data_IF_557322947728
#
_entry.id   IF_557322947728
#
_cell.length_a   1.000
_cell.length_b   1.000
_cell.length_c   1.000
_cell.angle_alpha   90.00
_cell.angle_beta   90.00
_cell.angle_gamma   90.00
#
_symmetry.space_group_name_H-M   'P 1'
#
loop_
_entity.id
_entity.type
_entity.pdbx_description
1 polymer ?
#
# COMPACT_ATOMS: atom_id res chain seq x y z
N UNK A 1 24.21 -3.98 -30.98
CA UNK A 1 24.16 -4.19 -29.64
C UNK A 1 23.57 -2.74 -28.51
N UNK A 2 22.38 -2.71 -27.80
CA UNK A 2 22.36 -2.00 -27.17
C UNK A 2 22.99 -1.87 -25.81
N UNK A 3 23.16 -1.03 -24.97
CA UNK A 3 23.66 -0.79 -23.68
C UNK A 3 22.61 -1.20 -22.72
N UNK A 4 22.95 -2.05 -21.69
CA UNK A 4 22.03 -2.74 -20.58
C UNK A 4 21.69 -1.54 -19.67
N UNK A 5 20.50 -1.49 -19.14
CA UNK A 5 19.78 -0.60 -18.12
C UNK A 5 20.58 -0.55 -16.97
N UNK A 6 20.80 -0.10 -16.50
CA UNK A 6 21.39 -0.34 -14.72
C UNK A 6 20.21 0.21 -14.01
N UNK A 7 19.69 -1.39 -13.26
CA UNK A 7 18.94 -1.30 -12.61
C UNK A 7 19.68 -1.03 -11.06
N UNK A 8 18.96 0.46 -10.54
CA UNK A 8 19.04 0.68 -9.36
C UNK A 8 18.72 0.18 -8.45
N UNK A 9 19.66 -1.21 -7.94
CA UNK A 9 19.48 -1.67 -6.21
C UNK A 9 20.02 -1.50 -4.98
N UNK A 10 18.69 -0.38 -4.57
CA UNK A 10 18.94 0.49 -3.84
C UNK A 10 19.59 -0.54 -2.33
N UNK A 11 20.61 -0.04 -2.07
CA UNK A 11 21.02 -0.83 -0.90
C UNK A 11 20.24 -0.12 0.33
N UNK A 12 19.74 -0.91 1.40
CA UNK A 12 19.00 -0.89 2.55
C UNK A 12 19.89 -0.43 3.30
N UNK A 13 19.90 0.41 4.36
CA UNK A 13 20.93 0.72 5.29
C UNK A 13 21.12 -0.25 6.29
N UNK A 14 22.20 -1.28 6.48
CA UNK A 14 22.10 -2.13 7.65
C UNK A 14 21.86 -2.01 9.15
N UNK A 15 21.94 -0.63 9.43
CA UNK A 15 21.34 0.28 10.43
C UNK A 15 19.67 -0.04 10.88
N UNK A 16 18.80 0.02 9.80
CA UNK A 16 17.77 0.27 9.87
C UNK A 16 16.38 -1.03 10.62
N UNK A 17 16.43 -0.60 11.63
CA UNK A 17 15.50 -1.61 12.91
C UNK A 17 14.39 -0.69 13.58
N UNK A 18 13.47 -1.71 13.29
CA UNK A 18 12.16 -1.03 14.00
C UNK A 18 11.07 -1.86 13.24
N UNK A 19 9.61 -1.91 13.99
CA UNK A 19 7.93 -2.29 12.81
C UNK A 19 8.40 -1.37 11.56
N UNK A 20 7.50 -2.14 10.71
CA UNK A 20 6.68 -1.56 9.33
C UNK A 20 5.76 -2.42 10.08
N UNK A 21 4.40 -1.21 9.95
CA UNK A 21 2.66 -1.42 10.19
C UNK A 21 2.05 -1.78 8.73
N UNK A 22 1.42 -2.44 8.37
CA UNK A 22 0.87 -2.55 7.55
C UNK A 22 -0.37 -2.34 7.69
N UNK A 23 -1.43 -1.00 7.13
CA UNK A 23 -2.84 -1.14 7.55
C UNK A 23 -3.69 -0.77 6.24
N UNK A 24 -4.01 -2.05 5.75
CA UNK A 24 -4.84 -2.12 4.72
C UNK A 24 -5.93 -2.57 4.71
N UNK A 25 -7.05 -2.99 3.83
CA UNK A 25 -7.75 -3.97 3.12
C UNK A 25 -7.16 -5.30 2.43
N UNK A 26 -8.56 -5.63 2.17
CA UNK A 26 -8.59 -7.32 1.59
C UNK A 26 -7.24 -7.60 0.24
N UNK A 27 -7.12 -6.20 -0.01
CA UNK A 27 -5.28 -6.47 -1.46
C UNK A 27 -4.33 -6.66 -0.44
N UNK A 28 -4.44 -6.10 1.41
CA UNK A 28 -2.73 -6.49 2.44
C UNK A 28 -3.54 -7.68 3.39
N UNK A 29 -4.27 -8.43 2.98
CA UNK A 29 -4.74 -9.35 3.61
C UNK A 29 -5.01 -10.92 3.37
N UNK A 30 -4.10 -11.26 2.17
CA UNK A 30 -4.21 -12.18 1.58
C UNK A 30 -5.52 -13.15 1.22
N UNK A 31 -6.79 -12.05 1.11
CA UNK A 31 -8.21 -12.38 0.79
C UNK A 31 -7.89 -13.45 -0.59
N UNK A 32 -8.42 -14.61 -0.51
CA UNK A 32 -8.62 -15.87 -0.94
C UNK A 32 -7.46 -16.59 -1.71
N UNK A 33 -6.36 -16.13 -0.85
CA UNK A 33 -5.21 -16.80 -1.02
C UNK A 33 -4.43 -17.93 -0.11
N UNK A 34 -3.61 -18.58 -0.76
CA UNK A 34 -2.51 -19.46 0.94
C UNK A 34 -2.21 -18.04 1.37
N UNK A 35 -1.97 -18.63 3.16
CA UNK A 35 -1.40 -17.87 4.20
C UNK A 35 0.28 -17.99 3.89
N UNK A 36 1.01 -16.70 3.12
CA UNK A 36 2.33 -16.42 3.25
C UNK A 36 2.77 -16.35 1.73
N UNK A 37 1.98 -16.49 0.74
CA UNK A 37 1.27 -16.05 -0.58
C UNK A 37 1.07 -14.10 -0.77
N UNK A 38 0.58 -13.80 0.04
CA UNK A 38 0.29 -11.92 0.00
C UNK A 38 1.32 -11.48 -0.35
N UNK A 39 1.29 -10.49 -0.55
CA UNK A 39 2.62 -9.19 -0.86
C UNK A 39 2.95 -8.35 0.50
N UNK A 40 2.42 -8.92 1.70
CA UNK A 40 3.09 -8.21 2.90
C UNK A 40 4.03 -9.47 3.56
N UNK A 41 3.65 -10.86 3.61
CA UNK A 41 4.61 -11.79 3.40
C UNK A 41 5.65 -12.20 2.84
N UNK A 42 5.70 -11.60 1.66
CA UNK A 42 6.34 -11.29 0.36
C UNK A 42 7.64 -10.60 0.99
N UNK A 43 7.08 -9.24 1.41
CA UNK A 43 7.58 -8.59 1.64
C UNK A 43 8.29 -8.63 2.98
N UNK A 44 7.72 -9.22 4.02
CA UNK A 44 8.44 -9.40 5.41
C UNK A 44 9.79 -10.63 4.74
N UNK A 45 9.44 -11.26 3.94
CA UNK A 45 10.94 -12.59 3.67
C UNK A 45 11.42 -11.41 2.86
N UNK A 46 11.76 -10.39 2.32
CA UNK A 46 12.77 -9.52 1.20
C UNK A 46 13.03 -9.23 2.20
N UNK A 47 12.65 -8.31 3.60
CA UNK A 47 13.24 -7.79 4.64
C UNK A 47 14.05 -8.18 5.69
N UNK A 48 13.60 -9.64 5.69
CA UNK A 48 14.36 -10.27 6.70
C UNK A 48 15.57 -10.83 5.92
N UNK A 49 15.87 -10.58 4.64
CA UNK A 49 17.19 -10.80 4.02
C UNK A 49 17.92 -8.98 3.83
N UNK A 50 17.34 -8.48 3.26
CA UNK A 50 18.24 -7.58 3.29
C UNK A 50 18.09 -5.81 4.57
N UNK A 51 17.24 -6.63 5.34
CA UNK A 51 16.88 -5.30 6.34
C UNK A 51 16.69 -6.08 7.61
N UNK A 52 17.44 -7.60 8.44
CA UNK A 52 16.93 -7.96 9.01
C UNK A 52 16.25 -7.19 10.56
N UNK A 53 16.57 -6.02 10.66
CA UNK A 53 16.57 -5.50 11.68
C UNK A 53 14.57 -4.96 11.71
N UNK A 54 14.08 -5.23 10.51
CA UNK A 54 12.90 -4.81 10.13
C UNK A 54 11.97 -5.87 10.67
N UNK A 55 10.92 -5.55 10.89
CA UNK A 55 9.80 -6.68 11.21
C UNK A 55 8.26 -5.88 11.14
N UNK A 56 7.88 -6.97 10.37
CA UNK A 56 6.35 -6.59 9.46
C UNK A 56 5.45 -6.77 10.92
N UNK A 57 4.43 -5.76 10.67
CA UNK A 57 3.06 -5.93 11.37
C UNK A 57 2.01 -5.84 10.03
N UNK A 58 1.32 -6.93 10.09
CA UNK A 58 0.26 -6.88 9.20
C UNK A 58 -0.72 -6.93 10.02
N UNK A 59 -1.77 -5.59 9.86
CA UNK A 59 -2.79 -5.10 10.31
C UNK A 59 -3.92 -5.16 9.32
N UNK A 60 -3.93 -5.62 8.42
CA UNK A 60 -4.87 -5.49 7.29
C UNK A 60 -5.99 -5.97 7.70
N UNK A 61 -7.35 -5.35 7.02
CA UNK A 61 -8.52 -6.42 6.94
C UNK A 61 -9.55 -6.05 6.06
N UNK A 62 -9.85 -7.87 5.31
CA UNK A 62 -10.52 -7.27 4.75
C UNK A 62 -12.20 -6.67 4.34
N UNK A 63 -12.45 -5.78 3.37
CA UNK A 63 -13.42 -5.03 3.39
C UNK A 63 -13.51 -3.58 4.24
N UNK A 64 -12.34 -3.68 4.39
CA UNK A 64 -11.73 -2.29 5.29
C UNK A 64 -12.30 -0.76 4.54
N UNK A 65 -12.96 -0.17 5.02
CA UNK A 65 -12.54 1.90 4.64
C UNK A 65 -11.36 2.31 5.35
N UNK A 66 -11.29 3.54 4.23
CA UNK A 66 -10.68 4.73 5.21
C UNK A 66 -10.85 5.02 6.77
N UNK A 67 -12.36 5.00 6.63
CA UNK A 67 -12.99 5.52 8.09
C UNK A 67 -12.80 4.10 9.16
N UNK A 68 -12.67 2.93 8.47
CA UNK A 68 -12.27 1.99 9.47
C UNK A 68 -10.96 1.87 9.98
N UNK A 69 -9.97 2.10 8.76
CA UNK A 69 -8.77 2.21 9.12
C UNK A 69 -8.42 3.63 10.22
N UNK A 70 -9.08 4.40 10.11
CA UNK A 70 -8.92 5.66 10.90
C UNK A 70 -9.10 5.81 12.01
N UNK A 71 -10.09 4.80 12.45
CA UNK A 71 -10.90 4.48 13.94
C UNK A 71 -9.98 3.62 14.52
N UNK A 72 -9.15 1.92 13.98
CA UNK A 72 -8.55 1.96 15.08
C UNK A 72 -6.97 1.95 15.30
N UNK A 73 -6.35 2.94 14.04
CA UNK A 73 -4.95 3.68 13.77
C UNK A 73 -3.94 4.02 15.06
N UNK A 74 -4.90 4.93 16.08
CA UNK A 74 -4.53 5.13 17.21
C UNK A 74 -4.00 4.22 18.35
N UNK A 75 -5.00 2.72 18.62
CA UNK A 75 -4.63 1.60 19.03
C UNK A 75 -3.25 1.10 18.06
N UNK A 76 -3.35 0.67 17.13
CA UNK A 76 -2.41 0.20 16.89
C UNK A 76 -1.19 1.08 16.56
N UNK A 77 -0.78 2.06 16.28
CA UNK A 77 0.48 2.88 17.10
C UNK A 77 0.71 2.68 18.20
N UNK A 78 -0.01 3.11 19.19
CA UNK A 78 0.46 2.87 21.00
C UNK A 78 0.92 1.49 21.03
N UNK A 79 0.24 0.23 20.70
CA UNK A 79 0.43 -1.08 20.93
C UNK A 79 2.28 -1.27 19.91
N UNK A 80 2.38 -1.00 19.06
CA UNK A 80 3.37 -1.19 17.90
C UNK A 80 4.32 -0.27 17.98
N UNK A 81 4.19 0.70 18.05
CA UNK A 81 5.41 1.75 18.19
C UNK A 81 6.25 1.77 16.74
N UNK A 82 5.58 1.87 15.59
CA UNK A 82 6.08 1.38 14.13
C UNK A 82 7.11 2.77 14.26
N UNK A 83 7.94 2.11 13.54
CA UNK A 83 8.90 3.06 12.60
C UNK A 83 8.43 3.26 10.69
N UNK A 84 7.88 2.38 10.76
CA UNK A 84 7.09 2.63 9.00
C UNK A 84 5.62 2.40 9.14
N UNK A 85 4.78 3.05 9.00
CA UNK A 85 3.63 3.13 8.55
C UNK A 85 3.28 2.88 7.00
N UNK A 86 2.61 1.89 6.18
CA UNK A 86 2.09 1.62 4.82
C UNK A 86 0.44 1.84 5.40
N UNK A 87 -0.10 2.69 4.56
CA UNK A 87 -1.82 2.88 4.42
C UNK A 87 -2.02 2.44 2.69
N UNK A 88 -2.75 1.36 3.13
CA UNK A 88 -3.65 1.09 1.61
C UNK A 88 -4.55 1.12 1.29
N UNK A 89 -5.31 1.92 1.75
CA UNK A 89 -7.11 1.88 1.91
C UNK A 89 -7.55 3.22 1.02
N UNK A 90 -9.04 3.09 0.74
CA UNK A 90 -9.54 3.55 0.06
C UNK A 90 -10.21 3.12 -1.21
N UNK A 91 -10.14 2.30 -1.69
CA UNK A 91 -10.88 0.95 -2.20
C UNK A 91 -11.61 0.83 -2.29
N UNK A 92 -12.15 0.46 -0.89
CA UNK A 92 -13.74 -0.16 -0.59
C UNK A 92 -14.48 1.37 -0.55
N UNK A 93 -14.10 2.58 -0.22
CA UNK A 93 -14.61 3.45 -0.49
C UNK A 93 -15.10 3.88 -1.33
N UNK A 94 -14.48 4.01 -2.85
CA UNK A 94 -14.38 4.51 -4.21
C UNK A 94 -15.49 3.06 -4.60
N UNK A 95 -15.39 1.54 -3.85
CA UNK A 95 -16.36 0.52 -4.94
C UNK A 95 -17.78 0.67 -4.10
N UNK A 96 -17.64 1.23 -2.88
CA UNK A 96 -19.15 1.23 -2.19
C UNK A 96 -19.90 2.63 -2.39
N UNK A 97 -18.86 3.81 -3.41
CA UNK A 97 -19.73 5.23 -3.47
C UNK A 97 -19.31 5.70 -2.53
N UNK A 98 -18.53 5.84 -1.65
CA UNK A 98 -18.60 6.70 -0.37
C UNK A 98 -18.34 8.03 -1.27
N UNK A 99 -17.89 9.28 -0.42
CA UNK A 99 -17.41 10.95 -0.72
C UNK A 99 -16.28 10.83 -0.84
N UNK A 100 -15.43 11.18 -1.58
CA UNK A 100 -14.31 11.31 -1.75
C UNK A 100 -13.76 12.03 -1.02
N UNK A 101 -14.25 13.13 -0.44
CA UNK A 101 -13.91 14.12 0.77
C UNK A 101 -13.78 13.45 1.74
N UNK A 102 -14.29 12.32 2.24
CA UNK A 102 -14.28 11.65 3.43
C UNK A 102 -13.19 10.73 3.11
N UNK A 103 -13.37 10.22 2.00
CA UNK A 103 -11.50 9.27 2.07
C UNK A 103 -10.38 9.83 2.38
N UNK A 104 -10.78 11.26 1.70
CA UNK A 104 -9.70 12.19 1.34
C UNK A 104 -9.28 12.49 3.25
N UNK A 105 -10.00 13.10 3.54
CA UNK A 105 -9.83 13.32 5.15
C UNK A 105 -9.66 12.43 6.24
N UNK A 106 -9.97 11.09 5.89
CA UNK A 106 -9.68 10.29 6.86
C UNK A 106 -8.10 9.51 6.46
N UNK A 107 -7.71 9.41 5.25
CA UNK A 107 -6.32 9.43 4.43
C UNK A 107 -5.46 10.20 5.05
N UNK A 108 -5.79 11.03 5.27
CA UNK A 108 -4.69 12.86 6.02
C UNK A 108 -4.19 12.35 7.02
N UNK A 109 -6.24 12.33 7.87
CA UNK A 109 -5.99 12.25 9.35
C UNK A 109 -5.34 11.04 9.71
N UNK A 110 -5.08 9.74 9.16
CA UNK A 110 -4.15 8.83 9.23
C UNK A 110 -2.45 8.67 9.00
N UNK A 111 -2.40 9.79 7.83
CA UNK A 111 -0.78 9.65 8.10
C UNK A 111 -0.50 10.84 8.59
N UNK A 112 -1.09 12.18 9.59
CA UNK A 112 -0.91 13.27 9.74
C UNK A 112 -0.51 12.03 11.87
N UNK A 113 -1.13 11.27 12.19
CA UNK A 113 -1.03 10.60 13.46
C UNK A 113 -0.17 9.37 13.31
N UNK A 114 0.33 9.20 12.32
CA UNK A 114 1.50 7.94 12.20
C UNK A 114 2.93 8.80 12.07
N UNK A 115 2.93 10.03 11.21
CA UNK A 115 3.78 11.06 11.55
C UNK A 115 3.94 11.85 12.57
N UNK A 116 2.78 11.90 13.60
CA UNK A 116 3.07 12.20 15.13
C UNK A 116 3.36 11.22 16.19
N UNK A 117 3.53 10.25 15.80
CA UNK A 117 3.63 9.07 16.54
C UNK A 117 5.32 8.79 16.29
N UNK A 118 6.04 9.69 15.38
CA UNK A 118 6.96 9.65 14.76
C UNK A 118 7.24 8.59 13.62
N UNK A 119 6.25 8.15 13.32
CA UNK A 119 6.54 6.73 11.91
C UNK A 119 6.89 7.70 10.89
N UNK A 120 7.72 7.37 9.71
CA UNK A 120 7.82 7.52 8.34
C UNK A 120 6.36 7.00 7.52
N UNK A 121 5.91 7.38 6.79
CA UNK A 121 4.47 6.87 6.15
C UNK A 121 4.98 6.75 4.57
N UNK A 122 4.26 5.60 4.12
CA UNK A 122 4.44 5.63 2.35
C UNK A 122 2.54 5.33 2.37
N UNK A 123 1.98 6.15 1.55
CA UNK A 123 0.66 6.06 1.14
C UNK A 123 0.15 5.23 -0.11
N UNK A 124 -0.27 4.26 -0.34
CA UNK A 124 -0.34 3.75 -1.29
C UNK A 124 -1.66 3.97 -2.01
N UNK A 125 -1.81 4.26 -2.83
CA UNK A 125 -2.94 5.08 -4.30
C UNK A 125 -3.46 3.52 -4.39
N UNK A 126 -4.51 3.77 -4.89
CA UNK A 126 -5.59 2.81 -5.93
C UNK A 126 -5.85 3.34 -6.78
N UNK A 127 -6.84 2.66 -7.97
CA UNK A 127 -7.53 3.28 -9.19
C UNK A 127 -8.53 2.92 -9.55
N UNK A 128 -9.94 3.40 -9.71
CA UNK A 128 -10.85 3.14 -10.32
C UNK A 128 -10.99 2.90 -11.96
N UNK A 129 -10.92 1.70 -12.28
CA UNK A 129 -11.64 1.81 -13.60
C UNK A 129 -12.36 2.69 -14.27
N UNK A 130 -11.96 3.25 -15.79
CA UNK A 130 -12.87 4.32 -16.70
C UNK A 130 -14.66 4.01 -16.55
N UNK A 131 -14.86 2.67 -16.62
CA UNK A 131 -16.28 2.71 -16.39
C UNK A 131 -16.95 3.26 -14.90
N UNK A 132 -16.34 3.45 -14.06
CA UNK A 132 -17.07 4.33 -12.86
C UNK A 132 -17.13 5.74 -13.30
N UNK A 133 -16.77 6.27 -14.24
CA UNK A 133 -16.82 7.85 -14.44
C UNK A 133 -15.15 7.90 -14.63
N UNK A 134 -14.86 9.12 -15.91
CA UNK A 134 -13.81 9.17 -16.10
C UNK A 134 -13.26 10.42 -15.28
N UNK A 135 -14.06 11.19 -14.45
CA UNK A 135 -14.23 12.40 -13.64
C UNK A 135 -13.57 11.79 -12.50
N UNK A 136 -14.70 10.51 -11.61
CA UNK A 136 -14.41 10.08 -10.21
C UNK A 136 -13.46 9.38 -10.41
N UNK A 137 -12.69 8.45 -11.42
CA UNK A 137 -11.53 7.68 -11.18
C UNK A 137 -10.27 8.98 -11.14
N UNK A 138 -10.15 9.52 -12.12
CA UNK A 138 -9.53 10.97 -11.85
C UNK A 138 -9.46 11.64 -10.72
N UNK A 139 -10.21 12.17 -9.81
CA UNK A 139 -10.33 13.04 -8.77
C UNK A 139 -10.11 11.17 -7.66
N UNK A 140 -10.21 10.22 -7.63
CA UNK A 140 -9.84 9.38 -6.95
C UNK A 140 -8.44 9.08 -6.66
N UNK A 141 -7.61 8.89 -8.22
CA UNK A 141 -6.26 8.66 -8.20
C UNK A 141 -5.51 9.51 -7.44
N UNK A 142 -5.92 11.18 -7.62
CA UNK A 142 -5.44 12.03 -7.75
C UNK A 142 -5.30 12.66 -6.00
N UNK A 143 -6.67 12.46 -5.17
CA UNK A 143 -6.49 12.04 -3.84
C UNK A 143 -5.37 12.02 -2.92
N UNK A 144 -4.89 10.81 -4.03
CA UNK A 144 -3.40 9.99 -2.74
C UNK A 144 -2.48 11.35 -2.88
N UNK A 145 -2.58 12.08 -4.32
CA UNK A 145 -1.45 12.75 -4.56
C UNK A 145 -1.73 13.67 -3.66
N UNK A 146 -2.95 14.18 -3.19
CA UNK A 146 -3.26 15.70 -2.51
C UNK A 146 -3.05 15.16 -1.08
N UNK A 147 -3.42 14.24 -0.82
CA UNK A 147 -2.78 14.04 1.25
C UNK A 147 -1.74 13.84 1.33
N UNK A 148 -0.46 12.74 0.27
CA UNK A 148 0.87 12.79 0.27
C UNK A 148 1.36 13.89 0.73
N UNK A 149 1.31 14.93 -0.44
CA UNK A 149 1.75 16.14 -0.25
C UNK A 149 1.49 17.06 0.94
N UNK A 150 0.31 17.28 0.78
CA UNK A 150 -0.62 18.04 2.45
C UNK A 150 0.34 17.53 3.23
N UNK A 151 0.53 16.02 3.81
CA UNK A 151 0.84 15.51 5.15
C UNK A 151 2.51 14.93 4.98
N UNK A 152 3.16 15.05 3.87
CA UNK A 152 4.37 14.92 3.49
C UNK A 152 4.59 13.31 3.77
N UNK A 153 4.33 12.51 3.30
CA UNK A 153 4.69 11.22 3.07
C UNK A 153 4.64 11.10 1.47
N UNK A 154 5.29 9.87 1.78
CA UNK A 154 5.74 9.01 1.01
C UNK A 154 4.41 8.74 -0.25
N UNK A 155 4.59 8.79 -1.48
CA UNK A 155 3.62 7.90 -2.17
C UNK A 155 3.71 6.71 -3.45
N UNK A 156 3.10 5.49 -3.15
CA UNK A 156 3.07 4.58 -4.76
C UNK A 156 1.69 5.31 -4.90
N UNK A 157 1.99 5.83 -6.25
CA UNK A 157 0.91 6.08 -6.81
C UNK A 157 -0.46 5.34 -7.54
N UNK A 158 -0.11 3.97 -7.13
CA UNK A 158 -0.77 2.64 -7.86
C UNK A 158 -0.08 1.53 -7.35
N UNK A 159 -1.24 0.88 -6.79
CA UNK A 159 -0.56 -0.68 -6.00
C UNK A 159 -0.29 -1.69 -7.17
N UNK A 160 -1.28 -1.76 -8.18
CA UNK A 160 -1.89 -2.92 -9.06
C UNK A 160 -0.46 -2.08 -10.84
N UNK A 161 -0.12 -0.99 -10.75
CA UNK A 161 0.49 -0.94 -11.53
C UNK A 161 1.55 -2.45 -12.44
N UNK A 162 1.68 -2.84 -13.81
CA UNK A 162 2.09 -3.43 -14.25
C UNK A 162 1.32 -4.92 -14.40
N UNK A 163 -0.26 -4.53 -13.60
CA UNK A 163 -1.16 -6.24 -13.18
C UNK A 163 -2.15 -5.33 -13.90
N UNK A 164 -2.82 -4.60 -14.08
CA UNK A 164 -4.23 -4.11 -14.03
C UNK A 164 -4.11 -2.94 -15.21
N UNK A 165 -2.96 -2.86 -15.81
CA UNK A 165 -3.30 -2.21 -17.12
C UNK A 165 -2.52 -3.27 -17.97
N UNK A 166 -1.83 -4.09 -17.76
CA UNK A 166 -1.63 -5.34 -19.26
C UNK A 166 -2.70 -5.66 -19.97
N UNK A 167 -2.44 -6.51 -21.05
CA UNK A 167 -3.23 -6.61 -21.90
C UNK A 167 -4.29 -8.56 -21.32
N UNK A 168 -3.51 -8.69 -20.24
CA UNK A 168 -3.86 -10.20 -19.82
C UNK A 168 -4.27 -9.83 -18.74
N UNK A 169 -4.69 -8.59 -17.94
CA UNK A 169 -4.77 -8.34 -16.57
C UNK A 169 -5.79 -8.83 -15.70
N UNK A 170 -6.31 -9.63 -16.77
CA UNK A 170 -8.04 -10.46 -15.84
C UNK A 170 -7.18 -11.92 -15.88
N UNK A 171 -6.95 -12.37 -16.00
CA UNK A 171 -5.30 -13.43 -15.46
C UNK A 171 -4.88 -13.33 -14.21
N UNK A 172 -4.67 -12.37 -13.66
CA UNK A 172 -4.17 -12.04 -12.52
C UNK A 172 -5.06 -11.76 -11.38
N UNK A 173 -6.44 -11.45 -11.93
CA UNK A 173 -7.69 -11.17 -10.97
C UNK A 173 -8.27 -12.50 -10.49
N UNK A 174 -9.09 -13.18 -9.70
CA UNK A 174 -9.79 -14.01 -9.10
C UNK A 174 -11.23 -13.72 -9.95
N UNK A 175 -12.13 -14.50 -9.93
CA UNK A 175 -13.87 -14.59 -10.32
C UNK A 175 -14.33 -13.57 -10.03
N UNK A 176 -14.33 -12.90 -9.04
CA UNK A 176 -14.44 -11.40 -8.79
C UNK A 176 -14.00 -10.46 -9.72
N UNK A 177 -13.03 -10.04 -10.21
CA UNK A 177 -12.24 -9.46 -11.13
C UNK A 177 -11.71 -8.23 -10.33
N UNK A 178 -11.78 -8.28 -9.05
CA UNK A 178 -11.17 -7.24 -7.91
C UNK A 178 -9.88 -7.59 -7.37
N UNK A 179 -10.04 -9.32 -6.34
CA UNK A 179 -9.07 -9.53 -5.90
C UNK A 179 -7.72 -9.73 -6.72
N UNK A 180 -6.28 -9.86 -6.55
CA UNK A 180 -5.46 -9.91 -7.10
C UNK A 180 -5.48 -11.64 -6.85
N UNK A 181 -4.94 -12.36 -8.07
CA UNK A 181 -4.56 -13.61 -8.00
C UNK A 181 -2.81 -13.90 -6.37
N UNK A 182 -2.74 -14.67 -6.74
CA UNK A 182 -0.85 -15.28 -6.36
C UNK A 182 -0.04 -14.93 -7.29
N UNK A 183 -0.12 -15.03 -8.59
CA UNK A 183 0.32 -14.45 -9.86
C UNK A 183 1.08 -13.04 -9.78
N UNK A 184 -0.05 -12.40 -9.00
CA UNK A 184 0.06 -10.68 -8.63
C UNK A 184 0.81 -10.21 -7.40
N UNK A 185 1.27 -11.14 -6.46
CA UNK A 185 1.76 -11.18 -5.39
C UNK A 185 2.62 -10.48 -5.20
N UNK A 186 3.83 -10.99 -6.32
CA UNK A 186 5.37 -10.55 -6.44
C UNK A 186 5.44 -8.99 -7.17
N UNK A 187 4.67 -9.19 -8.32
CA UNK A 187 4.77 -7.60 -8.72
C UNK A 187 3.88 -6.38 -7.61
N UNK A 188 3.08 -6.73 -6.92
CA UNK A 188 2.27 -5.88 -5.66
C UNK A 188 3.66 -5.45 -4.69
N UNK A 189 4.14 -6.66 -4.27
CA UNK A 189 5.47 -6.34 -3.36
C UNK A 189 6.53 -5.51 -4.05
N UNK A 190 6.88 -5.70 -5.33
CA UNK A 190 7.93 -4.71 -5.69
C UNK A 190 7.48 -3.80 -6.41
N UNK A 191 6.13 -3.29 -6.07
CA UNK A 191 5.55 -1.88 -6.63
C UNK A 191 5.75 -1.24 -5.36
N UNK A 192 5.40 -1.37 -4.31
CA UNK A 192 5.59 -1.45 -2.46
C UNK A 192 6.92 -1.44 -2.39
N UNK A 193 7.77 -2.13 -2.76
CA UNK A 193 9.14 -1.71 -2.06
C UNK A 193 10.24 -1.05 -3.24
N UNK A 194 9.88 -0.65 -3.95
CA UNK A 194 10.12 0.39 -4.91
C UNK A 194 10.16 1.86 -4.03
N UNK A 195 8.94 1.88 -3.42
CA UNK A 195 8.96 3.20 -2.51
C UNK A 195 9.22 3.30 -1.34
N UNK A 196 9.04 2.31 -0.72
CA UNK A 196 9.67 2.07 0.50
C UNK A 196 11.33 1.59 1.11
N UNK A 197 11.86 1.36 -0.03
CA UNK A 197 13.27 1.24 0.15
C UNK A 197 14.01 2.24 0.56
N UNK A 198 13.49 3.72 -0.17
CA UNK A 198 13.93 4.51 0.01
C UNK A 198 13.88 5.01 1.51
N UNK A 199 12.36 5.03 2.28
CA UNK A 199 12.28 5.37 3.60
C UNK A 199 13.37 4.39 4.62
N UNK A 200 13.95 3.72 4.55
CA UNK A 200 14.70 2.14 5.04
C UNK A 200 16.02 3.00 5.09
N UNK A 201 16.71 4.01 4.70
CA UNK A 201 17.92 4.13 4.40
C UNK A 201 18.25 4.90 6.28
#
# INVERSE_FOLDING_TARGET
MAPASSQATGRVNAKASGKLLVVGDSLSAEYGLQRGEGWVALMAQRLAQQAPGVSVVNASISGDTSSGGRSRLPALLKQHQPRWVIIELGGNDALRGLPLDSTRDNLATMARLARQAGAQVLLVGMQMPPNYGQRYANDFAQLFKTVAEAEKTALLPFLLQGIADRPDAMSYFQADRIHPTAKAQAQMMDNVWSALVGLLR
#
